data_IF_684354777000
#
_entry.id   IF_684354777000
#
_cell.length_a   1.000
_cell.length_b   1.000
_cell.length_c   1.000
_cell.angle_alpha   90.00
_cell.angle_beta   90.00
_cell.angle_gamma   90.00
#
_symmetry.space_group_name_H-M   'P 1'
#
loop_
_entity.id
_entity.type
_entity.pdbx_description
1 polymer ?
#
# COMPACT_ATOMS: atom_id res chain seq x y z
N UNK A 1 -0.52 -28.89 9.91
CA UNK A 1 -0.74 -28.69 8.33
C UNK A 1 -0.56 -28.06 7.60
N UNK A 2 0.09 -27.56 6.64
CA UNK A 2 0.05 -26.64 6.18
C UNK A 2 -1.52 -26.26 5.49
N UNK A 3 -1.71 -25.59 5.49
CA UNK A 3 -3.30 -24.32 5.51
C UNK A 3 -2.98 -23.64 4.27
N UNK A 4 -1.71 -22.12 4.92
CA UNK A 4 -2.22 -20.88 3.86
C UNK A 4 -1.49 -20.96 2.65
N UNK A 5 -0.41 -21.60 2.62
CA UNK A 5 0.84 -22.06 1.41
C UNK A 5 0.81 -23.32 1.41
N UNK A 6 0.59 -24.20 0.80
CA UNK A 6 0.35 -25.77 0.59
C UNK A 6 1.83 -25.60 -0.47
N UNK A 7 2.56 -25.21 -0.99
CA UNK A 7 3.34 -25.49 -1.82
C UNK A 7 4.56 -24.84 -1.38
N UNK A 8 4.21 -23.48 -0.31
CA UNK A 8 5.28 -22.67 0.71
C UNK A 8 5.16 -21.72 -0.10
N UNK A 9 4.90 -21.18 -1.20
CA UNK A 9 4.91 -19.91 -1.76
C UNK A 9 3.32 -19.50 -2.51
N UNK A 10 2.72 -20.21 -2.94
CA UNK A 10 1.21 -19.79 -3.21
C UNK A 10 0.36 -19.70 -2.60
N UNK A 11 -0.14 -18.90 -2.49
CA UNK A 11 -1.71 -18.95 -1.33
C UNK A 11 -3.18 -19.86 -1.83
N UNK A 12 -3.55 -20.79 -0.69
CA UNK A 12 -4.15 -21.53 -1.27
C UNK A 12 -5.77 -21.64 -1.50
N UNK A 13 -5.89 -21.94 -3.04
CA UNK A 13 -7.61 -21.43 -2.92
C UNK A 13 -8.62 -21.82 -2.04
N UNK A 14 -8.22 -22.22 -1.12
CA UNK A 14 -9.10 -23.17 -0.03
C UNK A 14 -9.54 -22.15 1.13
N UNK A 15 -8.52 -20.52 0.93
CA UNK A 15 -8.58 -19.92 2.32
C UNK A 15 -9.43 -18.74 1.85
N UNK A 16 -9.00 -17.98 0.27
CA UNK A 16 -9.37 -16.90 -0.54
C UNK A 16 -10.77 -16.57 -0.40
N UNK A 17 -11.10 -15.59 0.31
CA UNK A 17 -12.35 -15.01 0.62
C UNK A 17 -13.29 -15.85 1.55
N UNK A 18 -13.07 -16.75 2.31
CA UNK A 18 -13.82 -18.22 2.85
C UNK A 18 -13.78 -17.31 4.67
N UNK A 19 -14.69 -17.75 5.04
CA UNK A 19 -15.04 -17.15 6.62
C UNK A 19 -13.39 -17.84 7.71
N UNK A 20 -13.55 -17.18 8.67
CA UNK A 20 -12.34 -17.33 9.73
C UNK A 20 -12.44 -18.82 9.94
N UNK A 21 -13.69 -19.09 10.21
CA UNK A 21 -14.27 -20.79 10.69
C UNK A 21 -13.88 -21.54 10.11
N UNK A 22 -13.97 -21.48 8.94
CA UNK A 22 -13.55 -22.46 7.35
C UNK A 22 -12.17 -22.66 7.84
N UNK A 23 -11.31 -21.85 7.38
CA UNK A 23 -10.07 -21.53 7.87
C UNK A 23 -9.37 -22.07 9.29
N UNK A 24 -10.05 -21.91 10.47
CA UNK A 24 -9.52 -22.05 11.18
C UNK A 24 -10.21 -23.97 11.41
N UNK A 25 -10.82 -24.39 10.89
CA UNK A 25 -10.99 -25.57 10.61
C UNK A 25 -10.05 -26.67 9.85
N UNK A 26 -9.77 -25.97 8.61
CA UNK A 26 -8.65 -26.43 7.63
C UNK A 26 -7.20 -26.65 8.47
N UNK A 27 -7.11 -25.57 9.75
CA UNK A 27 -6.00 -25.33 10.60
C UNK A 27 -5.77 -26.20 11.75
N UNK A 28 -7.31 -27.08 11.88
CA UNK A 28 -7.45 -27.90 13.53
C UNK A 28 -7.26 -26.81 14.66
N UNK A 29 -7.76 -25.59 14.61
CA UNK A 29 -8.05 -24.75 15.63
C UNK A 29 -9.60 -24.84 16.11
N UNK A 30 -9.19 -24.61 18.00
CA UNK A 30 -10.41 -24.97 18.84
C UNK A 30 -11.64 -24.06 18.39
N UNK A 31 -12.79 -24.10 18.79
CA UNK A 31 -14.27 -23.58 18.79
C UNK A 31 -13.96 -22.49 17.29
N UNK A 32 -13.51 -23.30 15.92
CA UNK A 32 -13.69 -22.92 15.11
C UNK A 32 -14.57 -22.35 14.19
N UNK A 33 -16.21 -22.62 14.33
CA UNK A 33 -16.63 -21.83 13.85
C UNK A 33 -17.51 -20.44 14.94
N UNK A 34 -17.24 -20.20 15.86
CA UNK A 34 -16.95 -18.79 16.82
C UNK A 34 -15.83 -17.99 16.37
N UNK A 35 -15.17 -18.20 15.43
CA UNK A 35 -13.81 -17.50 15.25
C UNK A 35 -14.36 -16.74 13.87
N UNK A 36 -14.10 -15.22 13.99
CA UNK A 36 -14.28 -14.31 13.46
C UNK A 36 -13.35 -13.84 12.54
N UNK A 37 -12.53 -13.72 13.28
CA UNK A 37 -11.07 -13.39 12.55
C UNK A 37 -9.80 -14.02 13.30
N UNK A 38 -8.80 -14.19 12.38
CA UNK A 38 -7.60 -14.95 13.07
C UNK A 38 -6.01 -14.23 12.96
N UNK A 39 -5.56 -13.97 13.87
CA UNK A 39 -4.23 -13.28 14.56
C UNK A 39 -2.80 -13.83 14.39
N UNK A 40 -1.87 -13.70 13.54
CA UNK A 40 -0.89 -14.04 13.79
C UNK A 40 0.78 -13.47 14.00
N UNK A 41 1.38 -14.03 15.20
CA UNK A 41 2.31 -12.61 15.73
C UNK A 41 3.81 -12.81 14.26
N UNK A 42 4.14 -11.78 13.95
CA UNK A 42 4.70 -11.57 12.93
C UNK A 42 6.29 -11.80 13.91
N UNK A 43 7.20 -12.61 13.31
CA UNK A 43 8.52 -12.69 13.93
C UNK A 43 9.39 -11.95 13.32
N UNK A 44 9.80 -12.11 11.99
CA UNK A 44 10.41 -11.51 11.19
C UNK A 44 10.06 -11.37 9.77
N UNK A 45 10.33 -9.79 9.36
CA UNK A 45 9.76 -9.48 7.53
C UNK A 45 11.03 -10.02 7.03
N UNK A 46 10.87 -11.44 6.81
CA UNK A 46 11.97 -12.27 5.58
C UNK A 46 11.05 -12.55 4.82
N UNK A 47 11.64 -13.21 3.62
CA UNK A 47 11.09 -13.77 2.22
C UNK A 47 10.75 -15.07 2.74
N UNK A 48 11.08 -15.63 3.71
CA UNK A 48 10.85 -16.82 4.54
C UNK A 48 8.98 -17.01 4.85
N UNK A 49 8.83 -15.58 5.48
CA UNK A 49 7.73 -15.43 6.48
C UNK A 49 6.74 -14.92 5.31
N UNK A 50 6.13 -16.18 4.81
CA UNK A 50 4.85 -16.01 3.67
C UNK A 50 4.08 -15.04 4.62
N UNK A 51 3.99 -15.26 6.23
CA UNK A 51 2.55 -14.25 7.02
C UNK A 51 2.90 -12.68 6.25
N UNK A 52 3.95 -12.39 6.26
CA UNK A 52 4.61 -11.11 5.83
C UNK A 52 3.56 -11.06 4.22
N UNK A 53 3.53 -11.46 3.74
CA UNK A 53 2.27 -11.71 2.42
C UNK A 53 0.80 -11.19 2.04
N UNK A 54 0.19 -11.24 1.48
CA UNK A 54 -1.12 -10.84 1.30
C UNK A 54 -1.59 -11.93 1.43
N UNK A 55 -2.89 -11.89 1.89
CA UNK A 55 -3.62 -13.34 2.54
C UNK A 55 -5.24 -13.39 1.92
N UNK A 56 -5.50 -12.56 1.16
CA UNK A 56 -7.25 -12.37 0.74
C UNK A 56 -8.30 -13.25 1.90
N UNK A 57 -7.89 -12.66 2.80
CA UNK A 57 -8.83 -14.06 4.10
C UNK A 57 -8.63 -13.17 5.47
N UNK A 58 -10.08 -13.70 6.09
CA UNK A 58 -9.94 -13.04 7.76
C UNK A 58 -8.35 -13.21 8.17
N UNK A 59 -7.50 -13.18 8.11
CA UNK A 59 -5.89 -13.91 8.81
C UNK A 59 -4.90 -12.34 8.27
N UNK A 60 -5.07 -11.68 9.78
CA UNK A 60 -3.77 -11.10 10.05
C UNK A 60 -2.90 -10.80 10.52
N UNK A 61 -1.70 -10.40 10.17
CA UNK A 61 -0.27 -10.66 11.16
C UNK A 61 -0.06 -9.46 11.56
N UNK A 62 0.50 -9.99 12.87
CA UNK A 62 0.58 -8.79 14.21
C UNK A 62 2.13 -8.85 13.94
N UNK A 63 2.61 -7.22 14.23
CA UNK A 63 3.50 -6.93 14.08
C UNK A 63 4.26 -5.59 15.39
N UNK A 64 5.33 -6.16 16.38
CA UNK A 64 5.24 -5.51 17.16
C UNK A 64 6.79 -4.07 16.85
N UNK A 65 6.81 -3.30 17.23
CA UNK A 65 7.61 -2.13 17.21
C UNK A 65 7.82 -1.69 18.57
N UNK A 66 9.00 -0.48 18.98
CA UNK A 66 9.45 0.11 20.09
C UNK A 66 9.10 1.31 19.58
N UNK A 67 9.91 1.84 18.91
CA UNK A 67 9.94 3.31 18.02
C UNK A 67 9.17 3.27 16.80
N UNK A 68 8.77 4.33 16.48
CA UNK A 68 7.87 4.92 15.54
C UNK A 68 8.90 4.41 13.97
N UNK A 69 9.95 4.70 14.29
CA UNK A 69 10.72 4.29 12.89
C UNK A 69 10.96 2.54 12.65
N UNK A 70 11.07 2.39 13.78
CA UNK A 70 10.83 0.84 13.38
C UNK A 70 9.25 -0.02 12.91
N UNK A 71 8.22 0.97 12.79
CA UNK A 71 7.32 1.01 12.70
C UNK A 71 6.88 0.86 11.03
N UNK A 72 8.00 1.94 10.75
CA UNK A 72 7.99 2.79 9.36
C UNK A 72 8.83 1.52 8.22
N UNK A 73 10.04 0.84 8.96
CA UNK A 73 10.81 0.03 8.40
C UNK A 73 10.05 -1.41 8.30
N UNK A 74 9.15 -1.61 9.33
CA UNK A 74 8.06 -2.60 9.09
C UNK A 74 7.30 -2.39 7.62
N UNK A 75 6.79 -1.64 7.64
CA UNK A 75 5.79 -1.36 6.50
C UNK A 75 6.67 -1.31 5.38
N UNK A 76 7.95 -0.55 5.23
CA UNK A 76 8.47 -0.79 4.29
C UNK A 76 9.48 -2.42 3.98
N UNK A 77 9.42 -3.21 4.71
CA UNK A 77 9.87 -4.20 4.49
C UNK A 77 8.30 -5.16 4.04
N UNK A 78 7.62 -5.03 4.48
CA UNK A 78 6.02 -5.49 4.37
C UNK A 78 5.86 -5.12 2.36
N UNK A 79 5.89 -3.88 2.26
CA UNK A 79 5.07 -3.37 1.33
C UNK A 79 6.17 -3.88 -0.09
N UNK A 80 7.62 -4.13 0.25
CA UNK A 80 8.27 -4.80 -0.76
C UNK A 80 8.38 -5.82 -0.92
N UNK A 81 7.96 -6.81 -0.18
CA UNK A 81 7.72 -8.04 -0.41
C UNK A 81 6.41 -8.30 -1.03
N UNK A 82 5.30 -7.70 -0.29
CA UNK A 82 3.99 -7.91 -1.01
C UNK A 82 3.35 -6.82 -1.18
N UNK A 83 2.86 -5.92 -1.96
CA UNK A 83 2.07 -4.95 -2.42
C UNK A 83 2.92 -3.39 -2.95
N UNK A 84 4.01 -3.47 -3.36
CA UNK A 84 4.83 -2.26 -3.21
C UNK A 84 4.48 -1.16 -4.41
N UNK A 85 4.36 0.21 -3.62
CA UNK A 85 2.88 1.00 -4.43
C UNK A 85 1.79 1.11 -3.77
N UNK A 86 1.33 0.07 -3.37
CA UNK A 86 0.05 -0.35 -3.40
C UNK A 86 -0.62 0.31 -2.63
N UNK A 87 -0.75 0.37 -1.13
CA UNK A 87 -1.24 0.90 -0.01
C UNK A 87 -0.79 0.86 1.41
N UNK A 88 -0.75 1.78 2.31
CA UNK A 88 -0.82 1.57 3.82
C UNK A 88 -1.62 2.34 4.21
N UNK A 89 -1.84 2.25 5.78
CA UNK A 89 -2.40 3.17 6.49
C UNK A 89 -2.15 3.22 8.00
N UNK A 90 -2.57 4.40 8.70
CA UNK A 90 -2.31 4.55 9.81
C UNK A 90 -3.25 5.12 11.05
N UNK A 91 -3.20 4.64 12.37
CA UNK A 91 -4.44 5.21 13.30
C UNK A 91 -3.66 5.69 14.08
N UNK A 92 -3.46 7.31 13.69
CA UNK A 92 -2.79 7.89 14.78
C UNK A 92 -2.94 9.28 14.91
N UNK A 93 -3.18 10.04 15.67
CA UNK A 93 -3.47 11.72 15.84
C UNK A 93 -2.29 12.55 16.14
N UNK A 94 -0.95 12.01 15.85
CA UNK A 94 0.36 12.65 16.00
C UNK A 94 0.74 13.12 14.25
N UNK A 95 0.53 14.10 13.83
CA UNK A 95 0.44 14.71 12.39
C UNK A 95 2.45 14.10 11.96
N UNK A 96 3.17 14.31 13.15
CA UNK A 96 4.32 14.06 12.75
C UNK A 96 4.92 12.79 12.52
N UNK A 97 3.82 12.04 13.26
CA UNK A 97 3.90 10.57 12.50
C UNK A 97 3.31 10.09 11.42
N UNK A 98 2.61 11.27 11.19
CA UNK A 98 1.43 10.54 10.21
C UNK A 98 2.30 11.01 8.65
N UNK A 99 2.51 12.54 8.73
CA UNK A 99 3.70 13.01 7.56
C UNK A 99 5.25 12.33 7.71
N UNK A 100 5.52 11.82 8.62
CA UNK A 100 6.95 10.90 8.55
C UNK A 100 6.29 9.28 7.89
N UNK A 101 5.62 8.71 7.91
CA UNK A 101 5.46 7.59 7.16
C UNK A 101 4.83 7.76 5.87
N UNK A 102 4.10 8.89 5.59
CA UNK A 102 3.66 9.30 4.55
C UNK A 102 4.66 9.72 3.57
N UNK A 103 5.62 10.30 3.75
CA UNK A 103 7.09 10.56 2.94
C UNK A 103 8.16 9.34 2.34
N UNK A 104 7.87 8.27 3.59
CA UNK A 104 8.61 7.21 3.60
C UNK A 104 8.27 5.63 3.18
N UNK A 105 6.72 5.54 3.51
CA UNK A 105 6.22 4.48 2.69
C UNK A 105 6.45 3.26 1.76
N UNK A 106 6.54 4.24 0.75
CA UNK A 106 6.56 4.22 -0.87
C UNK A 106 5.24 3.48 -1.51
N UNK A 107 3.71 4.16 -1.22
CA UNK A 107 2.91 3.85 -1.89
C UNK A 107 2.10 4.95 -2.08
N UNK A 108 1.07 4.88 -3.59
CA UNK A 108 0.28 5.27 -3.82
C UNK A 108 -0.46 6.04 -2.99
N UNK A 109 -1.39 5.35 -2.13
CA UNK A 109 -2.36 5.34 -1.11
C UNK A 109 -2.40 5.56 0.24
N UNK A 110 -1.80 6.46 1.55
CA UNK A 110 -1.82 6.35 2.98
C UNK A 110 -3.23 6.69 3.08
N UNK A 111 -3.92 6.04 4.24
CA UNK A 111 -4.96 5.96 4.75
C UNK A 111 -5.12 6.73 6.18
N UNK A 112 -5.37 7.77 6.87
CA UNK A 112 -4.99 8.13 8.34
C UNK A 112 -6.81 7.94 8.71
N UNK A 113 -6.50 7.28 10.09
CA UNK A 113 -7.74 6.92 10.79
C UNK A 113 -9.28 6.72 9.73
N UNK A 114 -8.59 5.43 8.84
CA UNK A 114 -9.51 5.16 7.86
C UNK A 114 -9.91 3.63 7.53
N UNK A 115 -10.70 3.01 7.56
CA UNK A 115 -10.90 1.50 6.66
C UNK A 115 -10.29 1.90 5.68
N UNK A 116 -9.36 1.22 5.56
CA UNK A 116 -8.54 0.90 4.45
C UNK A 116 -8.96 0.16 3.21
N UNK A 117 -10.05 -0.89 3.65
CA UNK A 117 -10.46 -1.93 2.13
C UNK A 117 -11.19 -1.17 1.69
N UNK A 118 -12.44 -0.18 1.98
CA UNK A 118 -12.87 0.63 1.17
C UNK A 118 -12.65 2.08 0.97
N UNK A 119 -11.71 2.59 2.20
CA UNK A 119 -11.33 3.69 1.58
C UNK A 119 -10.36 4.11 0.35
N UNK A 120 -9.15 3.31 0.38
CA UNK A 120 -8.32 3.04 -1.08
C UNK A 120 -9.07 3.03 -2.05
N UNK A 121 -10.12 3.03 -2.15
CA UNK A 121 -10.93 2.40 -3.64
C UNK A 121 -11.36 3.52 -3.96
N UNK A 122 -11.63 4.77 -2.81
CA UNK A 122 -12.14 6.16 -3.12
C UNK A 122 -13.52 6.26 -2.13
N UNK A 123 -13.69 7.02 -1.20
CA UNK A 123 -15.00 7.23 -0.57
C UNK A 123 -15.00 8.15 -0.29
N UNK A 124 -16.41 8.54 -0.31
CA UNK A 124 -17.16 9.79 0.50
C UNK A 124 -16.20 11.32 1.56
N UNK A 125 -15.96 10.18 2.27
CA UNK A 125 -14.80 10.78 3.02
C UNK A 125 -13.32 11.13 3.03
N UNK A 126 -13.13 10.73 1.66
CA UNK A 126 -11.46 11.14 1.17
C UNK A 126 -11.45 11.75 0.18
N UNK A 127 -12.13 11.71 -0.79
CA UNK A 127 -12.15 12.56 -2.28
C UNK A 127 -11.06 11.99 -3.32
N UNK A 128 -10.69 10.49 -2.99
CA UNK A 128 -10.05 9.94 -4.12
C UNK A 128 -11.02 9.53 -5.10
N UNK A 129 -10.79 9.68 -6.33
CA UNK A 129 -11.75 8.89 -7.22
C UNK A 129 -12.05 7.17 -6.98
N UNK A 130 -13.32 7.37 -7.15
CA UNK A 130 -13.78 5.84 -6.88
C UNK A 130 -13.15 4.74 -8.42
N UNK A 131 -12.51 3.77 -7.73
CA UNK A 131 -12.36 2.72 -8.84
C UNK A 131 -11.95 1.48 -7.73
N UNK A 132 -12.22 0.65 -8.86
CA UNK A 132 -11.45 -0.79 -8.65
C UNK A 132 -10.13 -1.29 -8.97
N UNK A 133 -9.73 -0.22 -9.76
CA UNK A 133 -8.29 -0.62 -10.80
C UNK A 133 -7.56 0.75 -10.37
N UNK A 134 -6.37 0.06 -9.13
CA UNK A 134 -5.47 1.24 -8.29
C UNK A 134 -4.18 0.51 -8.65
N UNK A 135 -3.86 1.67 -9.60
CA UNK A 135 -2.43 2.11 -9.91
C UNK A 135 -1.24 2.10 -8.87
N UNK A 136 -0.52 1.18 -8.95
CA UNK A 136 0.91 0.99 -7.65
C UNK A 136 1.56 1.95 -8.06
N UNK A 137 1.92 3.15 -9.40
CA UNK A 137 2.78 3.85 -9.47
C UNK A 137 4.26 3.03 -10.49
N UNK A 138 5.34 3.46 -10.81
CA UNK A 138 6.48 2.96 -11.05
C UNK A 138 7.07 1.91 -9.99
N UNK A 139 6.84 2.21 -8.45
CA UNK A 139 7.43 0.93 -7.93
C UNK A 139 6.77 -0.21 -7.61
N UNK A 140 5.43 -0.45 -8.85
CA UNK A 140 4.76 -1.27 -8.69
C UNK A 140 4.98 -1.92 -10.14
N UNK A 141 5.23 -0.89 -11.35
CA UNK A 141 5.62 -1.24 -12.67
C UNK A 141 4.36 -0.96 -13.19
N UNK A 142 3.54 0.02 -12.68
CA UNK A 142 2.43 0.33 -13.27
C UNK A 142 2.69 2.11 -13.76
N UNK A 143 2.09 2.66 -14.82
CA UNK A 143 2.51 3.52 -15.23
C UNK A 143 1.48 4.99 -14.84
N UNK A 144 0.63 4.64 -13.75
CA UNK A 144 0.13 5.56 -12.76
C UNK A 144 -0.04 4.74 -11.61
N UNK A 145 -0.22 5.78 -10.49
CA UNK A 145 -0.25 5.61 -8.93
C UNK A 145 -1.97 5.80 -8.75
N UNK A 146 -2.09 5.82 -9.72
CA UNK A 146 -3.80 7.15 -9.62
C UNK A 146 -4.38 5.61 -9.21
N UNK A 147 -5.86 6.22 -8.59
CA UNK A 147 -7.18 5.35 -8.68
C UNK A 147 -7.73 5.84 -10.12
N UNK A 148 -7.56 4.57 -11.12
CA UNK A 148 -8.29 4.86 -12.19
C UNK A 148 -9.43 4.86 -12.77
N UNK A 149 -9.71 6.16 -13.06
CA UNK A 149 -10.98 6.79 -13.29
C UNK A 149 -10.98 7.22 -14.77
N UNK A 150 -12.12 7.77 -15.31
CA UNK A 150 -12.49 8.40 -17.05
C UNK A 150 -11.35 8.99 -17.58
N UNK A 151 -10.46 9.90 -16.84
CA UNK A 151 -9.83 10.74 -17.16
C UNK A 151 -8.96 9.91 -18.04
N UNK A 152 -8.49 8.74 -17.75
CA UNK A 152 -7.19 7.47 -18.21
C UNK A 152 -8.05 7.01 -19.45
N UNK A 153 -9.18 7.35 -19.89
CA UNK A 153 -9.17 6.66 -20.92
C UNK A 153 -10.15 7.45 -22.10
N UNK A 154 -9.49 8.71 -21.86
CA UNK A 154 -9.79 10.03 -23.17
C UNK A 154 -8.23 10.30 -23.16
N UNK A 155 -8.39 10.87 -24.24
CA UNK A 155 -7.05 11.44 -24.87
C UNK A 155 -7.38 12.75 -24.93
N UNK A 156 -6.55 13.83 -24.52
CA UNK A 156 -6.62 15.13 -24.66
C UNK A 156 -5.82 15.90 -25.86
N UNK A 157 -6.28 16.77 -26.92
CA UNK A 157 -5.82 17.24 -27.95
C UNK A 157 -5.58 18.80 -27.49
N UNK A 158 -4.08 18.69 -27.47
CA UNK A 158 -4.04 20.54 -27.30
C UNK A 158 -3.98 21.32 -28.53
N UNK A 159 -4.57 22.43 -28.27
CA UNK A 159 -4.55 23.50 -29.40
C UNK A 159 -4.06 24.65 -28.39
N UNK A 160 -2.90 24.75 -29.33
CA UNK A 160 -1.68 25.95 -28.73
C UNK A 160 -1.64 26.60 -29.79
N UNK A 161 -2.17 28.48 -29.53
CA UNK A 161 -1.28 29.78 -30.42
C UNK A 161 -0.10 30.13 -29.79
N UNK A 162 0.47 30.40 -30.45
CA UNK A 162 1.61 31.49 -30.06
C UNK A 162 1.14 32.89 -28.77
N UNK A 163 2.11 32.48 -27.60
CA UNK A 163 1.80 33.56 -26.73
C UNK A 163 3.09 33.87 -26.47
N UNK A 164 3.15 35.97 -26.24
CA UNK A 164 4.70 36.13 -25.50
C UNK A 164 5.45 35.35 -24.91
N UNK A 165 6.83 34.90 -25.37
CA UNK A 165 7.47 34.31 -24.20
C UNK A 165 7.62 35.00 -23.20
N UNK A 166 7.36 34.40 -22.16
CA UNK A 166 8.20 34.03 -20.44
C UNK A 166 9.39 33.41 -20.46
N UNK A 167 10.29 33.86 -20.71
CA UNK A 167 11.16 32.80 -20.18
C UNK A 167 12.00 33.02 -18.73
N UNK A 168 11.74 31.58 -17.55
CA UNK A 168 12.52 32.13 -16.42
C UNK A 168 13.57 31.76 -16.30
N UNK A 169 14.45 33.11 -15.22
CA UNK A 169 16.20 33.06 -15.29
C UNK A 169 16.17 31.26 -14.93
N UNK A 170 17.32 30.70 -15.91
CA UNK A 170 17.69 29.39 -15.44
C UNK A 170 18.45 29.31 -14.09
N UNK A 171 19.28 30.70 -13.79
CA UNK A 171 19.80 30.16 -12.24
C UNK A 171 19.12 30.39 -11.36
N UNK A 172 17.87 31.13 -11.33
CA UNK A 172 16.30 30.95 -10.25
C UNK A 172 15.94 29.54 -10.39
N UNK A 173 16.35 29.15 -11.38
CA UNK A 173 15.42 27.67 -11.31
C UNK A 173 16.39 26.41 -10.59
N UNK A 174 17.53 26.95 -11.68
CA UNK A 174 18.61 25.31 -11.40
C UNK A 174 20.27 25.83 -10.65
N UNK A 175 19.83 27.25 -10.03
CA UNK A 175 21.51 27.71 -9.05
C UNK A 175 21.93 26.38 -8.08
N UNK A 176 20.59 25.87 -7.07
CA UNK A 176 21.10 25.28 -6.30
C UNK A 176 21.70 24.01 -6.72
N UNK A 177 20.95 23.45 -7.77
CA UNK A 177 21.54 21.94 -8.64
C UNK A 177 22.72 22.20 -8.77
N UNK A 178 23.28 23.44 -9.68
CA UNK A 178 24.55 23.38 -10.09
C UNK A 178 25.54 23.75 -9.19
N UNK A 179 25.06 24.10 -8.27
CA UNK A 179 26.25 24.59 -7.45
C UNK A 179 26.73 23.75 -6.53
N UNK A 180 25.42 22.74 -6.38
CA UNK A 180 25.97 21.32 -5.84
C UNK A 180 26.45 20.19 -6.73
N UNK A 181 25.93 19.97 -8.06
CA UNK A 181 26.66 18.82 -9.15
C UNK A 181 27.24 19.43 -10.15
N UNK A 182 27.24 20.56 -10.79
CA UNK A 182 27.72 21.73 -11.66
C UNK A 182 27.11 21.48 -12.73
N UNK A 183 27.07 22.27 -14.06
CA UNK A 183 26.19 22.41 -15.08
C UNK A 183 26.25 21.50 -16.26
#
# INVERSE_FOLDING_TARGET
RVVMWPDGASISKNVVGQPAGKIARLADLPDADHIKFIMVNGETVVTEDMFSGEKLSPVLTVWKYQEFAGAIDLVKQITRFSGYGHSCGIHSQDEGHIMELALKAKVSRMMVNQVQCYANSGNYNNGMPFALTLGCGTWGGNITSENVHWKHFINTTWVSYPIPEVVPDEKAIFGEVWEKYGK
#
